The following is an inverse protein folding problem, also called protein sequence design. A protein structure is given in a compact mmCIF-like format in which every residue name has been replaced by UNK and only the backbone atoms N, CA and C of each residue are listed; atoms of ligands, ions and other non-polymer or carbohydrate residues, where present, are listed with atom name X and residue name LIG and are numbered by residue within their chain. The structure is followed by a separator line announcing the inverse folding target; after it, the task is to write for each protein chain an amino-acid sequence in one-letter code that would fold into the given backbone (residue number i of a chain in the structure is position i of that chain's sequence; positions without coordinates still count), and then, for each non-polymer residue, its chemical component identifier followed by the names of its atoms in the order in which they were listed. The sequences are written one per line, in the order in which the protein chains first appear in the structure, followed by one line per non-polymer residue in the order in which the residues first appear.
data_IF_378748940558
#
_entry.id   IF_378748940558
#
_cell.length_a   1.000
_cell.length_b   1.000
_cell.length_c   1.000
_cell.angle_alpha   90.00
_cell.angle_beta   90.00
_cell.angle_gamma   90.00
#
_symmetry.space_group_name_H-M   'P 1'
#
loop_
_entity.id
_entity.type
_entity.pdbx_description
1 polymer ?
#
# COMPACT_ATOMS: atom_id res chain seq x y z
N UNK A 1 -15.48 26.86 61.41
CA UNK A 1 -15.28 25.67 61.47
C UNK A 1 -15.11 24.55 60.20
N UNK A 2 -13.99 24.22 59.36
CA UNK A 2 -13.75 23.30 58.39
C UNK A 2 -14.76 23.41 56.85
N UNK A 3 -14.35 23.57 55.92
CA UNK A 3 -12.81 22.66 55.44
C UNK A 3 -12.78 23.07 54.06
N UNK A 4 -12.30 23.22 53.72
CA UNK A 4 -11.65 23.50 52.05
C UNK A 4 -11.16 22.64 51.34
N UNK A 5 -11.79 22.34 49.87
CA UNK A 5 -11.32 21.21 48.98
C UNK A 5 -11.20 22.23 47.67
N UNK A 6 -9.57 22.24 47.51
CA UNK A 6 -9.59 22.66 46.26
C UNK A 6 -9.52 21.36 45.35
N UNK A 7 -10.23 21.26 44.73
CA UNK A 7 -10.19 20.29 43.73
C UNK A 7 -9.12 21.01 42.83
N UNK A 8 -8.19 20.45 42.49
CA UNK A 8 -7.18 20.25 41.56
C UNK A 8 -7.55 20.14 40.05
N UNK A 9 -7.93 20.62 39.11
CA UNK A 9 -7.49 20.70 38.13
C UNK A 9 -6.68 19.39 37.66
N UNK A 10 -6.46 18.19 37.57
CA UNK A 10 -5.84 17.38 37.13
C UNK A 10 -6.03 17.42 35.50
N UNK A 11 -5.42 18.18 34.71
CA UNK A 11 -5.22 17.85 33.30
C UNK A 11 -4.22 16.58 32.86
N UNK A 12 -4.78 15.79 33.07
CA UNK A 12 -3.50 14.40 33.23
C UNK A 12 -4.06 13.68 31.65
N UNK A 13 -3.84 13.61 30.50
CA UNK A 13 -3.43 12.48 29.52
C UNK A 13 -4.43 12.94 28.31
N UNK A 14 -4.18 13.86 27.75
CA UNK A 14 -4.32 13.16 26.14
C UNK A 14 -2.73 13.45 25.65
N UNK A 15 -2.61 12.45 24.77
CA UNK A 15 -1.40 11.45 23.98
C UNK A 15 -1.37 10.34 24.72
N UNK A 16 -1.36 8.77 23.99
CA UNK A 16 -1.35 8.95 22.23
C UNK A 16 -2.93 7.81 22.36
N UNK A 17 -4.03 8.16 22.01
CA UNK A 17 -4.86 6.54 21.31
C UNK A 17 -4.38 6.43 19.40
N UNK A 18 -3.60 5.58 19.39
CA UNK A 18 -3.68 5.05 18.24
C UNK A 18 -5.02 4.90 17.37
N UNK A 19 -5.23 5.61 16.26
CA UNK A 19 -6.67 5.65 15.60
C UNK A 19 -6.54 4.55 15.21
N UNK A 20 -7.53 3.37 14.84
CA UNK A 20 -7.90 2.57 14.51
C UNK A 20 -9.41 2.24 14.31
N UNK A 21 -9.60 1.54 13.36
CA UNK A 21 -11.10 0.66 13.23
C UNK A 21 -11.37 -0.37 14.23
N UNK A 22 -12.21 -0.39 14.67
CA UNK A 22 -12.86 -1.58 15.77
C UNK A 22 -13.70 -2.20 15.50
N UNK A 23 -13.82 -2.44 14.00
CA UNK A 23 -14.65 -3.40 13.22
C UNK A 23 -13.94 -3.56 11.85
N UNK A 24 -13.95 -4.88 11.38
CA UNK A 24 -13.48 -5.38 10.00
C UNK A 24 -14.66 -4.79 9.27
N UNK A 25 -15.92 -4.56 9.45
CA UNK A 25 -16.78 -3.95 8.73
C UNK A 25 -16.84 -2.62 8.56
N UNK A 26 -15.70 -1.94 9.02
CA UNK A 26 -15.47 -0.47 8.65
C UNK A 26 -15.32 0.33 7.48
N UNK A 27 -14.55 -0.59 6.67
CA UNK A 27 -14.12 -0.32 4.90
C UNK A 27 -15.07 -0.39 4.13
N UNK A 28 -16.45 -1.75 4.52
CA UNK A 28 -17.26 -2.15 3.20
C UNK A 28 -18.65 -0.84 4.24
N UNK A 29 -18.83 -0.01 5.46
CA UNK A 29 -19.46 0.73 5.95
C UNK A 29 -19.28 1.92 5.39
N UNK A 30 -17.74 2.38 5.33
CA UNK A 30 -17.16 3.32 4.78
C UNK A 30 -17.69 3.75 3.20
N UNK A 31 -17.45 2.84 2.46
CA UNK A 31 -17.70 3.21 1.24
C UNK A 31 -19.36 3.11 0.55
N UNK A 32 -20.29 2.08 1.86
CA UNK A 32 -21.85 2.52 1.75
C UNK A 32 -21.97 3.99 2.40
N UNK A 33 -21.01 4.46 2.71
CA UNK A 33 -21.52 6.57 2.70
C UNK A 33 -21.67 6.38 4.16
N UNK A 34 -21.32 5.65 4.99
CA UNK A 34 -22.23 5.56 6.34
C UNK A 34 -20.87 6.47 7.29
N UNK A 35 -19.76 6.93 6.91
CA UNK A 35 -18.88 8.26 7.42
C UNK A 35 -19.78 9.51 7.27
N UNK A 36 -21.33 9.57 6.27
CA UNK A 36 -21.92 10.66 6.05
C UNK A 36 -23.07 10.23 6.71
N UNK A 37 -23.53 9.47 6.47
CA UNK A 37 -24.76 9.32 7.39
C UNK A 37 -24.97 8.87 9.03
N UNK A 38 -23.84 8.02 9.31
CA UNK A 38 -23.68 7.96 10.63
C UNK A 38 -22.50 8.35 10.80
N UNK A 39 -21.87 9.56 11.12
CA UNK A 39 -20.80 10.16 11.14
C UNK A 39 -20.34 10.23 12.92
N UNK A 40 -21.42 10.06 13.57
CA UNK A 40 -20.96 10.28 15.27
C UNK A 40 -20.50 8.87 15.17
N UNK A 41 -21.52 7.35 15.07
CA UNK A 41 -20.83 6.10 15.03
C UNK A 41 -19.65 5.85 14.39
N UNK A 42 -19.39 5.83 13.04
CA UNK A 42 -18.15 5.80 12.17
C UNK A 42 -16.95 6.65 13.02
N UNK A 43 -16.55 7.55 13.49
CA UNK A 43 -15.85 8.71 14.13
C UNK A 43 -15.28 8.02 15.04
N UNK A 44 -16.30 6.98 15.82
CA UNK A 44 -16.08 6.05 17.13
C UNK A 44 -15.27 5.34 16.79
N UNK A 45 -16.22 4.11 15.91
CA UNK A 45 -16.06 2.85 15.57
C UNK A 45 -14.88 2.16 14.23
N UNK A 46 -15.34 3.77 13.26
CA UNK A 46 -14.50 3.23 12.43
C UNK A 46 -13.80 5.12 11.57
N UNK A 47 -12.83 5.70 12.72
CA UNK A 47 -12.19 6.51 12.59
C UNK A 47 -10.92 6.38 11.72
N UNK A 48 -10.69 5.51 11.41
CA UNK A 48 -9.62 5.05 10.17
C UNK A 48 -10.04 5.21 8.99
N UNK A 49 -11.51 4.40 8.37
CA UNK A 49 -11.84 4.30 7.36
C UNK A 49 -13.30 5.59 6.60
N UNK A 50 -12.86 6.14 8.27
CA UNK A 50 -13.89 7.58 7.98
C UNK A 50 -12.77 8.70 7.96
N UNK A 51 -11.86 8.63 7.57
CA UNK A 51 -10.60 9.60 7.53
C UNK A 51 -10.29 10.80 8.83
N UNK A 52 -11.08 10.22 10.14
CA UNK A 52 -11.04 11.27 11.28
C UNK A 52 -9.47 11.03 12.16
N UNK A 53 -8.62 10.36 11.55
CA UNK A 53 -7.33 10.11 11.92
C UNK A 53 -6.50 9.60 10.77
N UNK A 54 -5.26 9.76 10.56
CA UNK A 54 -4.51 8.39 10.23
C UNK A 54 -3.52 7.91 10.95
N UNK A 55 -2.98 6.63 10.76
CA UNK A 55 -1.58 6.02 10.96
C UNK A 55 -0.41 5.28 10.47
N UNK A 56 1.07 5.43 11.12
CA UNK A 56 1.48 4.52 10.22
C UNK A 56 1.58 3.06 10.01
N UNK A 57 1.20 3.19 9.14
CA UNK A 57 1.09 1.11 8.76
C UNK A 57 2.17 0.74 8.54
N UNK A 58 2.54 0.23 9.88
CA UNK A 58 3.87 -0.88 10.56
C UNK A 58 3.14 -1.79 11.34
N UNK A 59 3.88 -2.72 11.14
CA UNK A 59 3.42 -3.75 12.52
C UNK A 59 4.48 -3.08 13.40
N UNK A 60 3.97 -3.29 14.77
CA UNK A 60 5.03 -3.08 15.94
C UNK A 60 5.80 -3.83 15.87
N UNK A 61 5.52 -5.29 15.86
CA UNK A 61 5.70 -6.37 16.79
C UNK A 61 6.43 -7.42 15.57
N UNK A 62 7.59 -7.68 16.00
CA UNK A 62 7.88 -9.30 15.16
C UNK A 62 7.23 -10.17 14.56
N UNK A 63 6.71 -10.81 15.75
CA UNK A 63 5.23 -11.94 15.69
C UNK A 63 3.78 -11.36 15.09
N UNK A 64 3.61 -10.44 14.37
CA UNK A 64 2.46 -9.86 13.91
C UNK A 64 2.28 -10.57 12.99
N UNK A 65 2.41 -11.07 12.33
CA UNK A 65 2.21 -12.33 11.13
C UNK A 65 1.96 -13.55 11.34
N UNK A 66 3.01 -14.18 12.58
CA UNK A 66 2.20 -15.27 13.20
C UNK A 66 1.17 -15.43 13.79
N UNK A 67 1.17 -14.15 14.77
CA UNK A 67 -0.48 -13.98 15.61
C UNK A 67 -1.57 -13.56 14.60
N UNK A 68 -1.41 -13.17 13.58
CA UNK A 68 -2.29 -13.13 12.29
C UNK A 68 -2.77 -14.27 12.25
N UNK A 69 -1.90 -15.32 11.50
CA UNK A 69 -2.54 -16.60 10.73
C UNK A 69 -3.37 -17.58 11.89
N UNK A 70 -2.60 -16.89 13.43
CA UNK A 70 -3.54 -17.80 14.32
C UNK A 70 -4.61 -17.12 14.78
N UNK A 71 -5.28 -16.38 13.83
CA UNK A 71 -6.83 -15.73 14.22
C UNK A 71 -6.52 -14.52 14.67
N UNK A 72 -5.59 -14.60 15.64
CA UNK A 72 -5.76 -13.08 16.41
C UNK A 72 -6.17 -11.48 16.01
N UNK A 73 -6.50 -11.44 14.68
CA UNK A 73 -7.11 -10.33 14.36
C UNK A 73 -8.18 -10.48 14.55
N UNK A 74 -9.02 -11.58 14.83
CA UNK A 74 -10.78 -11.72 14.97
C UNK A 74 -10.88 -12.00 17.00
N UNK A 75 -10.50 -12.78 17.07
CA UNK A 75 -10.19 -13.16 18.55
C UNK A 75 -9.42 -12.24 19.81
N UNK A 76 -8.20 -11.10 19.14
CA UNK A 76 -7.73 -10.02 19.85
C UNK A 76 -7.44 -8.64 19.07
N UNK A 77 -8.68 -8.31 18.73
CA UNK A 77 -8.59 -7.15 17.21
C UNK A 77 -8.33 -5.95 17.95
N UNK A 78 -8.64 -5.83 19.15
CA UNK A 78 -8.10 -4.59 19.89
C UNK A 78 -6.28 -4.50 20.02
N UNK A 79 -5.94 -5.62 20.11
CA UNK A 79 -4.15 -5.18 20.03
C UNK A 79 -4.11 -5.42 18.54
N UNK A 80 -5.08 -6.51 17.95
CA UNK A 80 -3.89 -6.81 16.49
C UNK A 80 -4.20 -5.74 15.78
N UNK A 81 -5.26 -5.03 15.41
CA UNK A 81 -5.49 -4.02 14.85
C UNK A 81 -4.32 -2.83 15.29
N UNK A 82 -4.24 -2.19 16.41
CA UNK A 82 -3.48 -1.79 16.77
C UNK A 82 -1.86 -2.08 16.45
N UNK A 83 -1.19 -3.26 17.23
CA UNK A 83 0.00 -3.42 16.86
C UNK A 83 0.11 -3.95 16.00
N UNK A 84 -0.54 -4.60 14.82
CA UNK A 84 -0.34 -5.43 14.06
C UNK A 84 -1.13 -5.33 12.73
N UNK A 85 -0.87 -3.99 12.79
CA UNK A 85 -2.55 -3.43 11.60
C UNK A 85 -2.23 -3.64 9.75
N UNK A 86 -0.56 -4.28 9.36
CA UNK A 86 -0.33 -4.66 8.42
C UNK A 86 -0.85 -6.37 8.45
N UNK A 87 -0.53 -6.65 9.09
CA UNK A 87 -0.59 -9.00 9.75
C UNK A 87 -2.29 -8.97 9.42
N UNK A 88 -2.44 -7.89 9.86
CA UNK A 88 -4.49 -7.50 9.71
C UNK A 88 -4.97 -7.33 8.92
N UNK A 89 -4.51 -6.98 7.58
CA UNK A 89 -5.06 -6.35 6.72
C UNK A 89 -5.71 -5.40 6.60
N UNK A 90 -5.76 -4.43 7.76
CA UNK A 90 -6.00 -3.00 8.04
C UNK A 90 -5.61 -2.25 7.28
N UNK A 91 -4.24 -2.49 7.16
CA UNK A 91 -3.40 -1.20 6.03
C UNK A 91 -2.34 -2.40 5.06
N UNK A 92 -2.09 -1.64 4.19
CA UNK A 92 -0.51 -1.94 3.31
C UNK A 92 0.09 -1.20 3.20
N UNK A 93 1.29 -1.19 3.69
CA UNK A 93 2.44 -0.04 3.65
C UNK A 93 2.73 0.06 2.01
N UNK A 94 2.44 1.30 2.07
CA UNK A 94 2.54 2.51 0.05
C UNK A 94 4.04 2.31 0.77
N UNK A 95 4.65 1.53 -0.96
CA UNK A 95 6.24 1.71 -1.07
C UNK A 95 6.12 3.31 -1.37
N UNK A 96 7.02 3.68 -0.92
CA UNK A 96 7.49 5.11 -0.72
C UNK A 96 8.84 5.10 -0.15
N UNK A 97 9.45 6.39 -0.92
CA UNK A 97 10.83 6.64 -0.45
C UNK A 97 10.21 7.42 1.08
N UNK A 98 10.97 7.55 2.39
CA UNK A 98 10.50 7.19 3.78
C UNK A 98 11.06 8.87 3.88
N UNK A 99 12.26 8.63 3.23
CA UNK A 99 13.49 9.97 3.77
C UNK A 99 13.61 11.34 2.92
N UNK A 100 13.51 12.15 2.46
CA UNK A 100 13.76 12.84 1.98
C UNK A 100 14.76 13.68 1.11
N UNK A 101 16.00 12.78 1.54
CA UNK A 101 17.14 12.57 1.09
C UNK A 101 17.54 11.35 0.18
N UNK A 102 16.85 10.78 -0.22
CA UNK A 102 16.70 9.59 -0.89
C UNK A 102 17.42 9.56 -2.48
N UNK A 103 17.17 11.05 -3.40
CA UNK A 103 17.37 11.56 -4.15
C UNK A 103 18.81 11.51 -4.06
N UNK A 104 19.72 12.44 -3.04
CA UNK A 104 20.82 12.60 -2.70
C UNK A 104 21.78 11.41 -2.89
N UNK A 105 21.30 10.36 -1.69
CA UNK A 105 21.97 9.54 -1.45
C UNK A 105 21.63 8.39 -2.78
N UNK A 106 20.60 8.26 -3.41
CA UNK A 106 20.95 7.34 -4.89
C UNK A 106 21.86 8.07 -5.51
N UNK A 107 21.92 9.47 -5.55
CA UNK A 107 23.15 9.69 -6.90
C UNK A 107 24.72 9.49 -6.14
N UNK A 108 24.73 9.41 -4.45
CA UNK A 108 26.49 9.17 -4.19
C UNK A 108 26.11 7.87 -3.87
N UNK A 109 25.24 6.88 -5.05
CA UNK A 109 25.44 5.58 -5.00
C UNK A 109 25.34 4.45 -3.60
N UNK A 110 24.61 5.51 -2.48
CA UNK A 110 23.96 4.34 -1.17
C UNK A 110 23.19 3.27 -1.77
N UNK A 111 22.82 3.37 -2.95
CA UNK A 111 21.87 2.26 -3.57
C UNK A 111 22.73 0.39 -3.69
N UNK A 112 23.69 0.86 -3.63
CA UNK A 112 25.25 -0.35 -3.94
C UNK A 112 25.80 -0.03 -2.01
N UNK A 113 26.39 0.96 -1.45
CA UNK A 113 27.28 0.63 -0.72
C UNK A 113 26.69 0.52 0.90
N UNK A 114 25.13 0.88 0.65
CA UNK A 114 24.63 0.51 1.82
C UNK A 114 22.74 0.10 1.14
N UNK A 115 22.77 -1.65 0.87
CA UNK A 115 21.41 -1.40 0.13
C UNK A 115 20.68 -2.24 0.90
N UNK A 116 20.46 -2.35 2.19
CA UNK A 116 19.98 -3.09 3.10
C UNK A 116 18.98 -1.92 3.64
N UNK A 117 19.61 -0.58 4.16
CA UNK A 117 19.06 0.69 4.89
C UNK A 117 18.30 1.22 3.40
N UNK A 118 18.95 1.18 2.39
CA UNK A 118 18.33 2.18 1.33
C UNK A 118 17.07 1.47 0.49
N UNK A 119 17.51 0.30 0.58
CA UNK A 119 16.04 -0.60 -0.19
C UNK A 119 14.76 -0.47 1.31
N UNK A 120 15.04 0.09 2.30
CA UNK A 120 13.55 -0.15 2.98
C UNK A 120 13.29 1.57 3.45
N UNK A 121 14.05 2.34 3.24
CA UNK A 121 14.36 3.93 3.48
C UNK A 121 13.88 4.46 2.40
N UNK A 122 14.48 3.84 1.37
CA UNK A 122 14.55 4.65 -0.07
C UNK A 122 13.88 3.60 -1.54
N UNK A 123 13.16 2.25 -0.95
CA UNK A 123 12.85 1.65 -2.29
C UNK A 123 12.88 1.96 -3.72
N UNK A 124 12.20 2.88 -3.57
CA UNK A 124 11.54 3.59 -4.84
C UNK A 124 13.07 4.45 -5.63
N UNK A 125 13.53 5.01 -5.15
CA UNK A 125 14.77 5.73 -5.49
C UNK A 125 15.77 4.41 -5.89
N UNK A 126 15.94 3.38 -5.15
CA UNK A 126 17.05 2.16 -5.05
C UNK A 126 16.24 1.62 -6.30
N UNK A 127 14.88 1.19 -7.07
CA UNK A 127 14.36 0.65 -7.91
C UNK A 127 13.53 -0.42 -7.01
N UNK A 128 13.96 -1.03 -5.90
CA UNK A 128 13.02 -2.10 -5.11
C UNK A 128 11.57 -2.17 -5.22
N UNK A 129 10.97 -0.87 -5.57
CA UNK A 129 8.96 -0.59 -5.58
C UNK A 129 9.84 0.11 -6.98
N UNK A 130 8.68 -0.02 -7.94
CA UNK A 130 8.46 0.03 -9.19
C UNK A 130 6.72 0.55 -9.42
N UNK A 131 6.33 0.86 -10.08
CA UNK A 131 5.12 1.07 -10.87
C UNK A 131 4.40 0.01 -11.40
N UNK A 132 3.45 -0.16 -10.87
CA UNK A 132 2.78 -1.77 -10.62
C UNK A 132 1.55 -1.63 -11.40
N UNK A 133 1.48 -2.70 -12.57
CA UNK A 133 -0.31 -2.17 -12.59
C UNK A 133 -0.62 -3.71 -12.39
N UNK A 134 -1.40 -3.40 -11.38
CA UNK A 134 -1.94 -5.13 -11.00
C UNK A 134 -3.47 -4.28 -10.42
N UNK A 135 -4.38 -5.31 -10.39
CA UNK A 135 -5.66 -5.27 -10.07
C UNK A 135 -5.63 -4.64 -8.24
N UNK A 136 -6.54 -4.24 -7.67
CA UNK A 136 -6.51 -3.36 -6.72
C UNK A 136 -7.68 -4.19 -5.22
N UNK A 137 -8.20 -4.92 -6.10
CA UNK A 137 -9.53 -5.69 -5.60
C UNK A 137 -9.74 -7.33 -6.13
N UNK A 138 -10.36 -8.27 -5.21
CA UNK A 138 -10.18 -9.51 -5.40
C UNK A 138 -11.46 -9.71 -5.87
N UNK A 139 -12.35 -8.87 -6.68
CA UNK A 139 -13.46 -8.98 -6.97
C UNK A 139 -13.44 -8.94 -8.60
N UNK A 140 -12.18 -7.98 -9.49
CA UNK A 140 -11.63 -7.45 -10.44
C UNK A 140 -12.16 -8.92 -11.58
N UNK A 141 -12.25 -10.25 -11.24
CA UNK A 141 -12.06 -11.03 -12.26
C UNK A 141 -14.24 -11.49 -12.09
N UNK A 142 -14.68 -10.82 -11.10
CA UNK A 142 -16.15 -11.15 -11.37
C UNK A 142 -16.77 -10.13 -11.89
N UNK A 143 -16.26 -8.59 -11.36
CA UNK A 143 -17.00 -7.47 -12.22
C UNK A 143 -16.45 -7.55 -13.65
N UNK A 144 -15.19 -7.91 -13.98
CA UNK A 144 -14.68 -8.42 -15.51
C UNK A 144 -15.85 -9.12 -16.25
N UNK A 145 -16.11 -10.12 -15.52
CA UNK A 145 -17.43 -10.80 -15.93
C UNK A 145 -18.21 -10.61 -16.21
N UNK A 146 -19.00 -9.82 -15.60
CA UNK A 146 -19.95 -8.66 -15.06
C UNK A 146 -19.96 -7.82 -16.42
N UNK A 147 -19.01 -7.13 -17.30
CA UNK A 147 -19.08 -6.40 -18.48
C UNK A 147 -18.74 -4.67 -17.56
N UNK A 148 -18.25 -5.22 -16.16
CA UNK A 148 -17.92 -3.46 -15.75
C UNK A 148 -16.83 -2.98 -16.29
N UNK A 149 -15.69 -3.68 -17.18
CA UNK A 149 -14.83 -2.96 -17.88
C UNK A 149 -15.94 -1.65 -19.34
N UNK A 150 -17.13 -1.99 -19.45
CA UNK A 150 -17.47 -1.47 -20.87
C UNK A 150 -18.52 -0.16 -20.30
N UNK A 151 -19.42 -1.16 -18.70
CA UNK A 151 -20.17 -0.15 -17.88
C UNK A 151 -20.08 1.00 -17.02
N UNK A 152 -18.67 0.62 -16.40
CA UNK A 152 -17.79 1.51 -15.48
C UNK A 152 -16.51 1.37 -15.71
N UNK A 153 -16.37 2.01 -17.16
CA UNK A 153 -14.62 2.09 -17.33
C UNK A 153 -13.49 2.66 -16.70
N UNK A 154 -13.91 3.68 -16.20
CA UNK A 154 -13.27 4.89 -15.65
C UNK A 154 -12.88 4.64 -13.94
N UNK A 155 -13.82 4.07 -13.55
CA UNK A 155 -13.57 2.89 -12.48
C UNK A 155 -13.04 1.67 -12.11
N UNK A 156 -12.87 1.08 -13.27
CA UNK A 156 -12.88 -0.53 -13.46
C UNK A 156 -11.23 -0.54 -14.15
N UNK A 157 -10.89 0.94 -15.14
CA UNK A 157 -9.64 0.81 -15.43
C UNK A 157 -7.94 1.31 -14.42
N UNK A 158 -8.98 1.99 -12.98
CA UNK A 158 -8.28 2.25 -12.17
C UNK A 158 -7.87 1.11 -10.72
N UNK A 159 -9.03 0.85 -10.65
CA UNK A 159 -9.06 -0.36 -9.89
C UNK A 159 -8.65 -1.92 -10.06
N UNK A 160 -9.08 -2.07 -11.90
CA UNK A 160 -8.83 -3.35 -11.98
C UNK A 160 -8.41 -3.34 -13.73
N UNK A 161 -7.31 -2.67 -13.86
CA UNK A 161 -6.41 -2.43 -14.90
C UNK A 161 -6.26 -3.92 -15.56
N UNK A 162 -5.06 -5.20 -14.37
CA UNK A 162 -5.48 -6.30 -15.22
C UNK A 162 -6.00 -7.00 -15.54
N UNK A 163 -7.21 -7.46 -15.38
CA UNK A 163 -8.87 -7.84 -14.98
C UNK A 163 -9.50 -7.23 -16.77
N UNK A 164 -9.08 -5.60 -16.50
CA UNK A 164 -9.89 -5.29 -17.80
C UNK A 164 -8.71 -5.29 -19.21
N UNK A 165 -7.56 -5.80 -18.83
CA UNK A 165 -6.55 -5.91 -20.36
C UNK A 165 -5.64 -4.37 -20.83
N UNK A 166 -6.10 -3.59 -19.88
CA UNK A 166 -4.90 -2.16 -20.29
C UNK A 166 -3.37 -2.57 -19.81
N UNK A 167 -3.46 -3.68 -18.32
CA UNK A 167 -1.64 -3.46 -18.47
C UNK A 167 -1.93 -5.48 -19.08
N UNK A 168 -1.66 -5.53 -20.07
CA UNK A 168 -1.30 -6.82 -21.30
C UNK A 168 0.35 -7.44 -21.10
N UNK A 169 1.23 -6.64 -21.02
CA UNK A 169 2.31 -6.85 -21.42
C UNK A 169 3.70 -7.03 -20.37
N UNK A 170 2.83 -7.40 -19.08
CA UNK A 170 3.54 -6.89 -17.76
C UNK A 170 3.44 -6.74 -16.34
N UNK A 171 4.02 -6.30 -15.89
CA UNK A 171 3.61 -6.18 -14.23
C UNK A 171 4.25 -4.74 -14.04
N UNK A 172 4.81 -4.46 -15.14
CA UNK A 172 5.72 -3.04 -15.13
C UNK A 172 4.83 -2.33 -15.92
N UNK A 173 4.37 -0.56 -15.14
CA UNK A 173 3.65 0.07 -15.59
C UNK A 173 3.75 1.89 -15.92
N UNK A 174 4.11 1.93 -17.33
CA UNK A 174 4.38 2.91 -17.81
C UNK A 174 3.78 3.27 -18.78
N UNK A 175 3.68 4.73 -18.91
CA UNK A 175 3.80 5.61 -20.23
C UNK A 175 4.33 4.92 -21.80
N UNK A 176 4.11 4.90 -22.68
CA UNK A 176 4.06 4.25 -23.83
C UNK A 176 4.93 5.50 -24.31
N UNK A 177 4.52 6.49 -23.97
CA UNK A 177 5.04 8.24 -25.12
C UNK A 177 5.00 9.23 -23.83
N UNK A 178 5.79 9.40 -23.14
CA UNK A 178 5.31 10.22 -21.87
C UNK A 178 5.09 11.63 -21.77
N UNK A 179 5.71 11.91 -22.87
CA UNK A 179 5.39 13.60 -23.51
C UNK A 179 3.39 13.59 -23.94
N UNK A 180 3.29 12.90 -25.30
CA UNK A 180 2.00 12.45 -25.59
C UNK A 180 1.42 12.34 -24.16
N UNK A 181 1.55 11.51 -23.25
CA UNK A 181 0.35 11.48 -22.01
C UNK A 181 0.27 12.36 -21.11
N UNK A 182 0.89 12.94 -20.92
CA UNK A 182 1.16 14.83 -20.07
C UNK A 182 0.73 15.50 -21.24
N UNK A 183 0.40 15.55 -22.45
CA UNK A 183 -0.73 16.22 -23.01
C UNK A 183 -2.02 15.92 -23.40
N UNK A 184 -2.22 14.58 -23.23
CA UNK A 184 -3.53 13.99 -22.91
C UNK A 184 -3.96 13.52 -21.64
N UNK A 185 -3.13 14.10 -20.91
CA UNK A 185 -3.43 13.68 -19.24
C UNK A 185 -4.17 15.70 -19.19
N UNK A 186 -3.28 16.54 -18.84
CA UNK A 186 -3.65 17.72 -19.60
C UNK A 186 -5.00 18.26 -20.08
N UNK A 187 -5.36 17.38 -21.13
CA UNK A 187 -6.23 17.74 -22.14
C UNK A 187 -7.61 16.62 -21.39
N UNK A 188 -7.75 16.28 -20.52
CA UNK A 188 -8.69 15.05 -19.44
C UNK A 188 -8.95 14.09 -20.61
N UNK A 189 -8.22 13.59 -21.44
CA UNK A 189 -8.42 12.39 -22.27
C UNK A 189 -8.19 11.20 -21.46
N UNK A 190 -7.51 11.18 -20.60
CA UNK A 190 -7.88 10.25 -19.43
C UNK A 190 -9.78 9.63 -18.87
N UNK A 191 -10.29 10.73 -19.29
CA UNK A 191 -12.18 10.73 -19.09
C UNK A 191 -12.73 10.67 -20.13
N UNK A 192 -12.24 11.25 -21.53
CA UNK A 192 -12.61 11.66 -22.61
C UNK A 192 -12.76 10.00 -22.96
N UNK A 193 -11.40 9.80 -23.29
CA UNK A 193 -11.05 8.84 -24.34
C UNK A 193 -10.58 7.53 -23.51
N UNK A 194 -11.12 6.89 -22.33
CA UNK A 194 -10.47 5.99 -21.51
C UNK A 194 -9.76 5.32 -21.97
N UNK A 195 -10.67 4.31 -22.91
CA UNK A 195 -10.28 2.89 -23.93
C UNK A 195 -8.75 3.19 -24.13
N UNK A 196 -8.41 4.06 -24.73
CA UNK A 196 -7.46 3.92 -26.26
C UNK A 196 -6.02 4.95 -25.39
N UNK A 197 -6.55 5.86 -24.51
CA UNK A 197 -5.33 6.91 -23.69
C UNK A 197 -5.31 5.96 -22.33
N UNK A 198 -6.23 5.39 -21.62
CA UNK A 198 -5.64 4.94 -20.19
C UNK A 198 -4.68 3.78 -20.76
N UNK A 199 -4.76 3.06 -21.86
CA UNK A 199 -3.61 1.84 -22.21
C UNK A 199 -2.52 1.75 -22.91
N UNK A 200 -2.24 3.30 -23.54
CA UNK A 200 -1.20 4.08 -23.77
C UNK A 200 -0.25 4.65 -22.83
N UNK A 201 -0.96 5.23 -21.81
CA UNK A 201 -0.69 6.19 -20.79
C UNK A 201 -1.07 5.90 -19.28
N UNK A 202 -1.17 4.51 -18.52
CA UNK A 202 -1.49 4.45 -17.47
C UNK A 202 -0.85 5.30 -16.41
N UNK A 203 0.36 5.90 -16.47
CA UNK A 203 0.94 6.34 -15.71
C UNK A 203 0.58 7.92 -15.38
N UNK A 204 0.37 8.23 -16.33
CA UNK A 204 -0.02 9.67 -16.39
C UNK A 204 -1.67 9.84 -16.39
N UNK A 205 -2.57 8.68 -16.35
CA UNK A 205 -3.74 8.01 -16.31
C UNK A 205 -4.08 8.55 -14.91
N UNK A 206 -3.01 8.08 -13.95
CA UNK A 206 -2.98 7.61 -12.30
C UNK A 206 -3.75 6.05 -12.38
N UNK A 207 -3.49 5.11 -13.28
CA UNK A 207 -3.94 3.79 -13.08
C UNK A 207 -2.83 2.75 -12.29
N UNK A 208 -1.69 3.66 -12.55
CA UNK A 208 0.34 2.46 -11.87
C UNK A 208 -0.18 3.01 -10.45
N UNK A 209 0.11 1.38 -9.64
CA UNK A 209 0.42 2.08 -8.29
C UNK A 209 1.44 1.53 -7.79
N UNK A 210 2.35 2.29 -7.01
CA UNK A 210 3.64 1.85 -6.67
C UNK A 210 3.76 0.36 -5.55
N UNK A 211 4.31 -0.84 -5.88
CA UNK A 211 4.41 -1.82 -5.20
C UNK A 211 5.67 -2.36 -4.99
N UNK A 212 5.78 -3.54 -4.75
CA UNK A 212 7.08 -4.16 -4.36
C UNK A 212 6.73 -5.30 -5.08
N UNK A 213 7.52 -6.07 -6.15
CA UNK A 213 7.83 -7.30 -6.63
C UNK A 213 8.97 -7.78 -7.07
N UNK A 214 9.32 -8.73 -7.04
CA UNK A 214 10.58 -9.29 -8.04
C UNK A 214 10.32 -9.04 -9.24
N UNK A 215 11.40 -8.49 -10.05
CA UNK A 215 11.83 -7.76 -11.74
C UNK A 215 12.44 -8.69 -12.62
N UNK A 216 12.48 -10.01 -11.81
CA UNK A 216 13.16 -11.33 -12.84
C UNK A 216 12.39 -12.63 -12.24
N UNK A 217 12.58 -13.43 -13.52
CA UNK A 217 11.80 -14.78 -13.33
C UNK A 217 12.85 -15.60 -12.72
N UNK A 218 13.94 -15.50 -12.57
CA UNK A 218 15.17 -16.23 -12.36
C UNK A 218 15.08 -16.02 -11.13
N UNK A 219 14.42 -14.69 -10.16
CA UNK A 219 14.40 -14.34 -8.44
C UNK A 219 14.53 -15.71 -7.63
N UNK A 220 13.23 -16.27 -8.09
CA UNK A 220 12.91 -17.55 -7.26
C UNK A 220 14.37 -18.58 -6.93
N UNK A 221 15.09 -18.79 -8.28
CA UNK A 221 16.50 -19.63 -8.06
C UNK A 221 17.46 -19.27 -7.33
N UNK A 222 17.61 -17.64 -8.13
CA UNK A 222 18.92 -17.44 -7.45
C UNK A 222 18.78 -17.14 -5.48
N UNK A 223 17.98 -16.61 -5.19
CA UNK A 223 17.30 -16.72 -4.13
C UNK A 223 17.92 -17.99 -3.15
N UNK A 224 17.13 -18.56 -3.79
CA UNK A 224 16.97 -20.58 -3.19
C UNK A 224 18.70 -20.94 -3.57
N UNK A 225 19.77 -20.19 -4.14
CA UNK A 225 21.32 -20.75 -4.19
C UNK A 225 21.86 -19.73 -2.63
N UNK A 226 22.52 -21.09 -2.14
CA UNK A 226 23.08 -20.52 -0.63
C UNK A 226 23.41 -18.44 -0.84
N UNK A 227 22.89 -17.75 -0.10
CA UNK A 227 23.65 -16.46 0.11
C UNK A 227 23.42 -15.31 -1.44
N UNK A 228 22.98 -15.45 -1.82
CA UNK A 228 23.17 -14.90 -3.25
C UNK A 228 22.45 -13.09 -2.51
N UNK A 229 21.45 -13.44 -2.04
CA UNK A 229 20.68 -12.29 -1.00
C UNK A 229 21.19 -11.42 -0.39
N UNK A 230 22.25 -12.15 0.77
CA UNK A 230 23.37 -11.61 1.22
C UNK A 230 24.63 -11.36 0.73
N UNK A 231 25.54 -12.59 0.02
CA UNK A 231 26.44 -11.88 -0.76
C UNK A 231 26.51 -11.12 -1.85
N UNK A 232 25.34 -10.62 -2.84
CA UNK A 232 25.00 -9.89 -3.66
C UNK A 232 23.76 -8.81 -3.54
N UNK A 233 23.50 -8.48 -2.14
CA UNK A 233 22.17 -7.92 -1.49
C UNK A 233 21.70 -6.74 -2.58
N UNK A 234 23.02 -5.34 -3.09
CA UNK A 234 22.59 -4.99 -3.30
C UNK A 234 21.70 -4.79 -4.99
N UNK A 235 22.54 -6.02 -5.37
CA UNK A 235 22.13 -6.44 -6.97
C UNK A 235 20.91 -7.01 -6.56
N UNK A 236 20.73 -8.19 -5.68
CA UNK A 236 18.91 -9.09 -5.76
C UNK A 236 18.26 -8.29 -4.70
N UNK A 237 18.36 -7.18 -3.93
CA UNK A 237 17.98 -6.12 -3.33
C UNK A 237 16.91 -5.04 -4.07
N UNK A 238 17.50 -4.79 -4.79
CA UNK A 238 17.01 -4.09 -6.65
C UNK A 238 16.25 -4.90 -7.89
N UNK A 239 16.65 -6.31 -7.81
CA UNK A 239 16.12 -7.25 -9.10
C UNK A 239 15.12 -8.30 -8.19
N UNK A 240 15.12 -8.80 -7.45
CA UNK A 240 14.48 -10.08 -6.15
C UNK A 240 14.24 -9.33 -5.45
N UNK A 241 13.37 -8.36 -4.47
CA UNK A 241 13.46 -7.61 -3.58
C UNK A 241 12.23 -8.39 -2.81
N UNK A 242 11.32 -9.33 -3.87
CA UNK A 242 10.16 -10.28 -2.96
C UNK A 242 10.59 -11.49 -2.49
N UNK A 243 11.57 -12.30 -3.19
CA UNK A 243 12.65 -13.64 -3.01
C UNK A 243 13.78 -13.18 -1.72
N UNK A 244 14.17 -12.18 -1.85
CA UNK A 244 15.12 -12.17 -0.56
C UNK A 244 14.10 -11.59 0.48
N UNK A 245 12.70 -11.38 0.82
CA UNK A 245 12.16 -11.14 1.80
C UNK A 245 11.99 -9.61 2.60
N UNK A 246 12.79 -8.78 1.40
CA UNK A 246 12.70 -7.06 1.54
C UNK A 246 11.06 -6.73 0.97
N UNK A 247 10.39 -7.03 0.34
CA UNK A 247 8.69 -6.83 -0.14
C UNK A 247 7.94 -7.45 1.21
N UNK A 248 8.21 -8.51 1.92
CA UNK A 248 7.63 -8.60 3.15
C UNK A 248 7.69 -7.61 4.21
N UNK A 249 8.99 -6.94 4.29
CA UNK A 249 9.55 -5.80 5.50
C UNK A 249 8.57 -4.60 4.71
N UNK A 250 9.12 -4.30 3.72
CA UNK A 250 7.80 -3.26 2.91
C UNK A 250 6.42 -3.46 2.70
N UNK A 251 5.62 -4.59 2.50
CA UNK A 251 4.50 -4.59 2.04
C UNK A 251 3.81 -6.23 2.98
N UNK A 252 3.63 -6.09 3.90
CA UNK A 252 2.65 -7.35 4.98
C UNK A 252 2.13 -7.86 4.21
N UNK A 253 1.84 -9.36 3.82
CA UNK A 253 1.25 -10.37 3.30
C UNK A 253 0.16 -10.30 3.06
N UNK A 254 -0.49 -9.94 2.09
CA UNK A 254 -1.72 -10.37 1.08
C UNK A 254 -1.88 -12.33 0.75
N UNK A 255 -2.72 -12.52 0.97
CA UNK A 255 -2.83 -13.73 0.29
C UNK A 255 -2.46 -15.65 0.86
N UNK A 256 -3.42 -16.32 2.27
CA UNK A 256 -3.83 -17.30 1.74
C UNK A 256 -4.82 -17.76 2.28
#
# INVERSE_FOLDING_TARGET
MLRAVCLLALATGALAGICNDKSTSCGPWAKQGECVSNPEFMSVTCPLSCGVCTHECKDEEEMCSGWAHAGQCDENPGFMLKSCPISCGVCSPVCKDRKFQCEGWGLAGQCNDNPGFMARECPVTCGVCKKLCKDLHAECPAWTAGGECYDNPGFMYKTCPFSCGVCSEGPVCEDKNRTQCHIWADADECLHNPIAVVKDCPESCGVCTTGCMDHDENCKGWAFQEKLCHDQAAFMYRVCPASCGICSELEGKDEL
#
